data_IF_756687289758
#
_entry.id   IF_756687289758
#
_cell.length_a   1.000
_cell.length_b   1.000
_cell.length_c   1.000
_cell.angle_alpha   90.00
_cell.angle_beta   90.00
_cell.angle_gamma   90.00
#
_symmetry.space_group_name_H-M   'P 1'
#
loop_
_entity.id
_entity.type
_entity.pdbx_description
1 polymer ?
#
# COMPACT_ATOMS: atom_id res chain seq x y z
N UNK A 1 -12.04 10.50 -15.43
CA UNK A 1 -12.35 11.22 -14.25
C UNK A 1 -10.89 11.87 -13.91
N UNK A 2 -10.84 12.92 -12.97
CA UNK A 2 -9.37 13.20 -12.10
C UNK A 2 -9.42 12.84 -11.06
N UNK A 3 -8.21 11.77 -10.86
CA UNK A 3 -8.00 11.15 -9.89
C UNK A 3 -6.78 11.07 -9.20
N UNK A 4 -6.44 11.23 -7.61
CA UNK A 4 -5.53 11.29 -6.80
C UNK A 4 -5.24 10.30 -5.81
N UNK A 5 -3.90 10.12 -6.88
CA UNK A 5 -3.56 8.64 -6.27
C UNK A 5 -2.07 8.93 -5.06
N UNK A 6 -2.54 8.58 -3.67
CA UNK A 6 -1.55 8.57 -2.76
C UNK A 6 -0.51 7.71 -2.40
N UNK A 7 0.92 7.81 -2.76
CA UNK A 7 1.69 6.36 -2.83
C UNK A 7 1.53 5.91 -4.30
N UNK A 8 2.00 7.15 -4.97
CA UNK A 8 2.00 6.71 -6.55
C UNK A 8 3.12 6.20 -6.92
N UNK A 9 3.93 6.39 -6.37
CA UNK A 9 5.39 5.92 -6.90
C UNK A 9 5.83 4.47 -5.76
N UNK A 10 4.90 4.00 -5.08
CA UNK A 10 4.83 2.38 -3.89
C UNK A 10 4.83 1.13 -4.66
N UNK A 11 4.52 0.10 -4.38
CA UNK A 11 4.25 -0.98 -5.11
C UNK A 11 2.60 -0.88 -6.13
N UNK A 12 1.73 -0.79 -5.04
CA UNK A 12 0.22 -0.75 -5.72
C UNK A 12 0.20 0.16 -6.62
N UNK A 13 0.34 1.67 -5.91
CA UNK A 13 0.24 2.98 -6.74
C UNK A 13 1.15 2.70 -7.72
N UNK A 14 1.95 2.53 -7.93
CA UNK A 14 2.65 2.68 -9.40
C UNK A 14 1.95 1.88 -10.67
N UNK A 15 1.44 0.21 -10.19
CA UNK A 15 0.48 -0.24 -11.17
C UNK A 15 -1.05 0.48 -11.31
N UNK A 16 -1.48 1.26 -10.74
CA UNK A 16 -2.59 2.08 -10.64
C UNK A 16 -2.43 2.95 -11.63
N UNK A 17 -1.23 3.44 -11.23
CA UNK A 17 -1.12 4.71 -12.07
C UNK A 17 -0.96 4.47 -13.59
N UNK A 18 -0.27 3.75 -13.86
CA UNK A 18 0.25 2.87 -15.08
C UNK A 18 -1.00 2.34 -15.44
N UNK A 19 -1.65 2.14 -14.90
CA UNK A 19 -3.05 1.17 -15.76
C UNK A 19 -4.20 2.14 -15.80
N UNK A 20 -4.73 3.11 -14.76
CA UNK A 20 -5.80 4.41 -14.84
C UNK A 20 -5.08 5.32 -15.53
N UNK A 21 -3.86 5.83 -16.00
CA UNK A 21 -3.67 7.12 -16.87
C UNK A 21 -3.57 6.78 -18.13
N UNK A 22 -4.06 5.64 -18.08
CA UNK A 22 -4.53 5.47 -20.07
C UNK A 22 -5.91 6.71 -20.99
N UNK A 23 -6.49 6.67 -19.47
CA UNK A 23 -8.32 6.71 -19.27
C UNK A 23 -8.53 7.98 -18.46
N UNK A 24 -7.92 8.06 -17.62
CA UNK A 24 -7.80 8.99 -16.84
C UNK A 24 -7.19 10.44 -16.49
N UNK A 25 -7.17 11.48 -15.75
CA UNK A 25 -6.08 12.39 -15.63
C UNK A 25 -5.85 11.87 -14.17
N UNK A 26 -4.61 11.69 -13.98
CA UNK A 26 -4.08 10.87 -12.59
C UNK A 26 -3.19 11.97 -12.03
N UNK A 27 -3.42 12.55 -10.96
CA UNK A 27 -2.34 13.28 -9.96
C UNK A 27 -1.58 12.32 -8.76
N UNK A 28 -0.28 12.68 -8.27
CA UNK A 28 0.32 11.75 -7.41
C UNK A 28 0.95 12.45 -6.44
N UNK A 29 0.37 12.06 -5.18
CA UNK A 29 1.23 12.24 -4.11
C UNK A 29 1.98 11.31 -3.42
N UNK A 30 3.16 11.86 -3.07
CA UNK A 30 4.02 10.65 -2.66
C UNK A 30 5.31 11.64 -1.74
N UNK A 31 5.62 10.87 -0.85
CA UNK A 31 7.03 11.07 0.35
C UNK A 31 8.20 10.51 -0.68
N UNK A 32 7.95 10.53 -1.91
CA UNK A 32 9.39 9.91 -2.51
C UNK A 32 10.67 10.42 -2.40
N UNK A 33 11.49 10.01 -2.02
CA UNK A 33 12.86 11.01 -2.03
C UNK A 33 13.71 10.10 -2.51
N UNK A 34 14.72 10.22 -3.54
CA UNK A 34 15.51 9.61 -4.26
C UNK A 34 16.25 8.77 -3.59
N UNK A 35 16.87 9.74 -2.36
CA UNK A 35 17.96 9.44 -1.09
C UNK A 35 16.79 8.19 -0.05
N UNK A 36 15.29 8.01 -0.57
CA UNK A 36 14.50 7.57 0.54
C UNK A 36 14.43 6.53 -0.05
N UNK A 37 15.33 5.51 -0.02
CA UNK A 37 15.42 3.97 -0.02
C UNK A 37 14.91 3.66 1.85
N UNK A 38 13.75 3.41 2.24
CA UNK A 38 12.97 3.15 3.14
C UNK A 38 13.95 3.09 4.49
N UNK A 39 15.18 3.29 4.66
CA UNK A 39 16.24 3.15 5.61
C UNK A 39 16.79 4.58 6.38
N UNK A 40 16.32 5.77 6.05
CA UNK A 40 17.18 6.70 7.03
C UNK A 40 16.30 6.96 8.20
N UNK A 41 14.87 5.97 8.04
CA UNK A 41 14.23 5.96 9.82
C UNK A 41 14.74 5.04 10.42
N UNK A 42 15.14 3.86 9.89
CA UNK A 42 15.49 2.51 10.42
C UNK A 42 16.80 3.00 11.38
N UNK A 43 17.60 3.71 10.68
CA UNK A 43 19.03 4.19 10.96
C UNK A 43 19.23 4.92 12.36
N UNK A 44 17.92 5.71 12.48
CA UNK A 44 18.27 7.01 13.64
C UNK A 44 17.99 6.50 14.93
N UNK A 45 17.33 5.14 15.50
CA UNK A 45 17.19 4.83 16.65
C UNK A 45 17.27 3.37 17.15
N UNK A 46 17.57 2.35 16.19
CA UNK A 46 17.57 0.89 16.54
C UNK A 46 19.41 0.59 16.39
N UNK A 47 20.04 0.31 17.69
CA UNK A 47 20.73 -0.41 18.06
C UNK A 47 20.91 -2.08 17.11
N UNK A 48 19.96 -2.37 16.99
CA UNK A 48 19.91 -3.78 16.74
C UNK A 48 19.35 -4.18 15.30
N UNK A 49 18.84 -3.01 14.31
CA UNK A 49 18.91 -3.70 12.89
C UNK A 49 19.91 -4.01 12.03
N UNK A 50 20.80 -5.14 11.87
CA UNK A 50 21.98 -5.47 11.09
C UNK A 50 21.86 -4.46 9.53
N UNK A 51 22.78 -4.07 9.06
CA UNK A 51 23.20 -3.41 7.61
C UNK A 51 22.76 -4.30 7.02
N UNK A 52 21.97 -3.42 6.08
CA UNK A 52 21.63 -4.44 4.91
C UNK A 52 22.88 -5.27 4.29
N UNK A 53 22.60 -5.93 3.28
CA UNK A 53 23.46 -6.27 2.58
C UNK A 53 23.93 -5.41 1.09
N UNK A 54 24.63 -5.78 0.66
CA UNK A 54 24.56 -4.73 -0.65
C UNK A 54 23.78 -5.36 -2.09
N UNK A 55 23.58 -6.49 -1.86
CA UNK A 55 22.48 -6.80 -3.18
C UNK A 55 20.86 -6.48 -2.85
N UNK A 56 20.59 -6.34 -1.40
CA UNK A 56 19.19 -5.97 -0.70
C UNK A 56 19.43 -4.42 -1.28
N UNK A 57 20.55 -3.93 -0.97
CA UNK A 57 20.31 -1.98 -1.11
C UNK A 57 20.33 -2.34 -3.56
N UNK A 58 20.66 -3.11 -3.65
CA UNK A 58 20.37 -3.37 -4.91
C UNK A 58 19.26 -3.43 -5.35
N UNK A 59 18.65 -4.53 -5.22
CA UNK A 59 17.52 -5.15 -5.33
C UNK A 59 16.22 -4.10 -5.20
N UNK A 60 16.32 -3.12 -3.87
CA UNK A 60 15.44 -1.90 -3.66
C UNK A 60 15.82 -1.04 -4.69
N UNK A 61 16.92 -0.44 -5.46
CA UNK A 61 16.89 0.26 -6.14
C UNK A 61 16.34 -0.18 -7.24
N UNK A 62 16.39 -1.31 -7.64
CA UNK A 62 16.12 -1.45 -8.98
C UNK A 62 14.60 -1.92 -9.30
N UNK A 63 13.90 -1.74 -8.15
CA UNK A 63 12.55 -1.94 -7.79
C UNK A 63 12.16 -0.45 -8.30
N UNK A 64 12.72 0.30 -7.36
CA UNK A 64 12.49 1.62 -7.30
C UNK A 64 12.08 2.14 -9.05
N UNK A 65 13.18 2.00 -9.64
CA UNK A 65 13.44 2.50 -11.35
C UNK A 65 12.27 2.06 -11.68
N UNK A 66 12.00 0.33 -11.31
CA UNK A 66 10.90 -0.28 -12.21
C UNK A 66 10.06 0.73 -12.24
N UNK A 67 9.54 1.18 -11.07
CA UNK A 67 8.64 1.71 -10.75
C UNK A 67 8.16 3.33 -11.27
N UNK A 68 9.21 4.27 -10.77
CA UNK A 68 9.66 5.30 -11.63
C UNK A 68 9.61 5.02 -13.16
N UNK A 69 10.02 4.09 -14.04
CA UNK A 69 9.72 3.82 -15.08
C UNK A 69 8.34 3.57 -15.82
N UNK A 70 7.76 2.94 -14.70
CA UNK A 70 6.76 2.25 -15.50
C UNK A 70 5.25 3.55 -15.17
N UNK A 71 5.16 4.70 -14.40
CA UNK A 71 4.76 5.49 -14.26
C UNK A 71 5.14 6.98 -14.75
N UNK A 72 6.19 6.64 -15.68
CA UNK A 72 6.59 7.98 -16.53
C UNK A 72 5.77 8.30 -17.92
N UNK A 73 4.89 9.57 -17.50
CA UNK A 73 4.03 9.92 -18.90
C UNK A 73 2.85 9.37 -18.00
N UNK A 74 2.61 8.77 -17.52
CA UNK A 74 0.88 8.01 -17.07
C UNK A 74 0.02 9.18 -16.26
N UNK A 75 0.97 10.17 -15.55
CA UNK A 75 0.04 11.47 -14.27
C UNK A 75 0.19 12.57 -14.79
N UNK A 76 -0.28 13.40 -14.41
CA UNK A 76 0.04 14.72 -14.75
C UNK A 76 0.37 15.53 -14.37
N UNK A 77 0.52 15.76 -12.33
CA UNK A 77 1.21 16.26 -11.62
C UNK A 77 1.54 15.46 -10.81
N UNK A 78 2.94 15.61 -9.78
CA UNK A 78 3.64 14.98 -8.92
C UNK A 78 3.86 15.84 -7.82
N UNK A 79 3.38 15.93 -6.98
CA UNK A 79 3.22 16.85 -5.47
C UNK A 79 4.17 15.79 -4.27
N UNK A 80 5.26 16.29 -4.36
CA UNK A 80 6.37 15.54 -3.49
C UNK A 80 5.89 16.30 -2.36
N UNK A 81 5.94 15.57 -1.26
CA UNK A 81 5.39 15.42 0.17
C UNK A 81 6.23 14.62 1.29
N UNK A 82 6.73 15.15 2.55
CA UNK A 82 7.00 14.55 3.64
C UNK A 82 5.44 14.96 4.17
N UNK A 83 4.91 15.51 4.33
CA UNK A 83 3.71 15.81 5.41
C UNK A 83 2.23 15.72 4.37
N UNK A 84 1.06 14.90 5.25
CA UNK A 84 -0.33 15.01 4.15
C UNK A 84 -0.81 16.81 4.57
N UNK A 85 -0.31 17.36 5.02
CA UNK A 85 -0.50 18.81 5.42
C UNK A 85 -0.28 19.60 3.99
N UNK A 86 0.71 19.37 2.94
CA UNK A 86 0.84 19.71 1.91
C UNK A 86 0.28 19.14 0.40
N UNK A 87 -1.31 19.21 0.67
CA UNK A 87 -1.87 18.41 -0.34
C UNK A 87 -2.76 19.53 -1.57
N UNK A 88 -2.32 19.16 -2.91
CA UNK A 88 -2.71 19.94 -3.75
C UNK A 88 -4.21 20.73 -3.70
N UNK A 89 -4.59 21.75 -3.64
CA UNK A 89 -5.74 22.38 -3.44
C UNK A 89 -6.61 22.23 -4.95
N UNK A 90 -6.95 21.09 -5.25
CA UNK A 90 -7.67 20.84 -6.35
C UNK A 90 -9.03 19.98 -6.39
N UNK A 91 -9.86 20.02 -7.21
CA UNK A 91 -11.17 18.94 -7.03
C UNK A 91 -10.67 17.80 -7.76
N UNK A 92 -11.29 16.50 -7.22
CA UNK A 92 -10.97 15.21 -7.84
C UNK A 92 -12.10 14.37 -7.51
N UNK A 93 -12.60 13.51 -8.44
CA UNK A 93 -13.52 12.66 -8.49
C UNK A 93 -13.52 11.41 -7.80
N UNK A 94 -12.24 11.22 -7.35
CA UNK A 94 -11.85 10.07 -6.74
C UNK A 94 -10.76 10.50 -5.99
N UNK A 95 -10.07 9.74 -4.89
CA UNK A 95 -9.03 9.61 -4.57
C UNK A 95 -8.51 7.95 -4.10
N UNK A 96 -7.69 7.75 -4.47
CA UNK A 96 -7.17 6.03 -4.46
C UNK A 96 -5.71 6.28 -3.09
N UNK A 97 -6.76 6.02 -1.99
CA UNK A 97 -5.14 6.01 -0.59
C UNK A 97 -4.36 5.08 -0.36
N UNK A 98 -3.33 4.81 -1.26
CA UNK A 98 -2.04 3.43 -1.33
C UNK A 98 -1.01 4.20 -0.75
N UNK A 99 -1.01 5.79 0.14
CA UNK A 99 0.29 6.29 0.65
C UNK A 99 0.26 5.67 2.23
N UNK A 100 0.90 4.77 2.60
CA UNK A 100 1.28 4.40 4.08
C UNK A 100 2.36 3.39 3.74
N UNK A 101 3.10 3.08 5.47
CA UNK A 101 3.89 2.17 5.41
C UNK A 101 3.24 0.90 5.74
N UNK A 102 3.09 0.16 4.71
CA UNK A 102 2.51 -1.31 4.52
C UNK A 102 3.35 -2.77 5.02
N UNK A 103 4.72 -2.31 5.62
CA UNK A 103 5.25 -3.51 6.26
C UNK A 103 4.67 -3.57 7.92
N UNK A 104 4.40 -5.19 8.00
CA UNK A 104 4.01 -5.45 9.59
C UNK A 104 5.15 -5.24 10.12
N UNK A 105 6.15 -6.18 9.89
CA UNK A 105 7.19 -6.03 10.52
C UNK A 105 7.85 -4.78 11.23
N UNK A 106 8.19 -3.51 10.21
CA UNK A 106 8.32 -2.11 10.48
C UNK A 106 7.53 -1.43 11.44
N UNK A 107 6.29 -2.07 11.36
CA UNK A 107 5.37 -1.69 12.43
C UNK A 107 5.69 -1.67 13.84
N UNK A 108 6.03 -2.73 13.99
CA UNK A 108 6.42 -3.42 15.44
C UNK A 108 7.54 -2.63 16.17
N UNK A 109 8.08 -1.89 15.36
CA UNK A 109 9.61 -1.47 15.63
C UNK A 109 9.09 0.03 15.97
N UNK A 110 8.05 0.55 14.70
CA UNK A 110 8.02 2.18 14.82
C UNK A 110 6.57 2.32 15.06
N UNK A 111 5.72 2.06 16.05
CA UNK A 111 4.02 1.86 15.99
C UNK A 111 3.67 3.45 15.88
N UNK A 112 4.29 4.52 16.23
CA UNK A 112 3.80 5.90 15.87
C UNK A 112 3.74 6.75 14.93
N UNK A 113 5.14 5.97 13.94
CA UNK A 113 4.73 6.41 13.11
C UNK A 113 4.46 5.38 11.81
N UNK A 114 4.03 4.09 12.28
CA UNK A 114 2.84 3.55 11.48
C UNK A 114 1.39 4.01 11.57
N UNK A 115 1.13 4.41 12.89
CA UNK A 115 -0.05 4.90 13.04
C UNK A 115 -0.23 6.32 12.64
N UNK A 116 0.61 7.19 12.47
CA UNK A 116 0.71 8.81 11.47
C UNK A 116 0.36 8.22 10.07
N UNK A 117 1.51 7.74 9.66
CA UNK A 117 1.26 7.57 8.15
C UNK A 117 -0.08 6.58 7.78
N UNK A 118 -0.67 5.97 8.03
CA UNK A 118 -1.46 5.27 7.95
C UNK A 118 -3.53 6.55 8.17
N UNK A 119 -3.23 6.32 9.60
CA UNK A 119 -4.10 6.94 10.03
C UNK A 119 -4.37 8.65 10.02
N UNK A 120 -3.56 9.26 10.77
CA UNK A 120 -3.18 10.48 10.03
C UNK A 120 -3.14 11.12 8.62
N UNK A 121 -3.17 10.34 7.85
CA UNK A 121 -2.65 10.11 6.48
C UNK A 121 -4.20 10.25 6.07
N UNK A 122 -5.04 9.27 5.88
CA UNK A 122 -6.50 9.70 5.45
C UNK A 122 -7.39 10.33 6.58
N UNK A 123 -6.97 10.47 7.73
CA UNK A 123 -7.77 11.82 8.53
C UNK A 123 -7.13 12.93 7.55
N UNK A 124 -6.11 13.51 7.41
CA UNK A 124 -6.00 14.54 6.29
C UNK A 124 -6.37 14.66 5.23
N UNK A 125 -6.49 13.30 3.79
CA UNK A 125 -6.64 13.59 3.20
C UNK A 125 -8.81 13.56 3.35
N UNK A 126 -9.77 12.94 4.34
CA UNK A 126 -10.92 13.54 4.42
C UNK A 126 -11.21 14.92 4.92
N UNK A 127 -9.79 15.46 5.52
CA UNK A 127 -10.13 17.00 6.09
C UNK A 127 -10.09 17.80 4.73
N UNK A 128 -9.22 17.20 3.79
CA UNK A 128 -8.97 18.40 2.61
C UNK A 128 -9.35 17.71 1.71
N UNK A 129 -10.49 17.38 1.57
CA UNK A 129 -11.40 16.76 0.43
C UNK A 129 -12.37 16.04 0.64
N UNK A 130 -13.73 16.78 1.82
CA UNK A 130 -14.78 16.30 2.28
C UNK A 130 -15.58 15.30 1.81
N UNK A 131 -15.94 16.19 0.62
CA UNK A 131 -16.42 15.31 -0.39
C UNK A 131 -16.40 14.39 -1.46
N UNK A 132 -15.38 13.97 -1.50
CA UNK A 132 -14.64 13.21 -2.31
C UNK A 132 -14.59 11.84 -2.15
N UNK A 133 -15.24 11.16 -2.33
CA UNK A 133 -15.34 9.46 -2.75
C UNK A 133 -13.33 8.72 -2.01
N UNK A 134 -13.19 8.38 -1.47
CA UNK A 134 -11.84 7.66 -1.18
C UNK A 134 -11.84 6.32 -1.37
N UNK A 135 -11.54 5.82 -2.25
CA UNK A 135 -10.80 4.20 -2.71
C UNK A 135 -9.78 4.10 -1.42
N UNK A 136 -10.32 3.68 0.10
CA UNK A 136 -8.91 3.00 0.92
C UNK A 136 -8.26 1.44 0.65
N UNK A 137 -6.51 1.44 0.72
CA UNK A 137 -5.99 0.17 0.35
C UNK A 137 -6.08 -0.45 2.21
N UNK A 138 -6.84 -0.92 2.54
CA UNK A 138 -6.65 -1.60 4.33
C UNK A 138 -5.68 -3.23 4.07
N UNK A 139 -6.07 -3.69 4.44
CA UNK A 139 -5.52 -4.91 4.16
C UNK A 139 -5.97 -6.33 5.26
N UNK A 140 -6.15 -7.38 4.79
CA UNK A 140 -6.88 -9.00 5.26
C UNK A 140 -5.91 -8.92 7.28
N UNK A 141 -4.92 -8.46 7.02
CA UNK A 141 -4.54 -8.03 8.63
C UNK A 141 -5.17 -7.59 9.59
N UNK A 142 -6.25 -6.90 9.25
CA UNK A 142 -7.51 -6.29 10.29
C UNK A 142 -8.27 -7.25 11.31
N UNK A 143 -8.52 -8.57 10.19
CA UNK A 143 -8.59 -9.75 11.02
C UNK A 143 -8.04 -10.41 12.41
N UNK A 144 -6.51 -10.38 12.11
CA UNK A 144 -5.73 -10.68 13.14
C UNK A 144 -5.26 -12.36 12.32
N UNK A 145 -5.55 -13.41 13.78
CA UNK A 145 -5.21 -14.46 12.91
C UNK A 145 -6.82 -15.05 13.13
N UNK A 146 -7.50 -16.17 11.77
CA UNK A 146 -8.33 -16.72 11.62
C UNK A 146 -8.06 -18.37 11.21
N UNK A 147 -9.42 -18.84 11.43
CA UNK A 147 -9.23 -20.24 10.31
C UNK A 147 -10.55 -20.33 9.25
N UNK A 148 -10.35 -21.44 8.60
CA UNK A 148 -11.10 -21.46 7.49
C UNK A 148 -11.38 -19.98 6.47
N UNK A 149 -13.03 -19.96 5.93
CA UNK A 149 -13.15 -18.81 5.16
C UNK A 149 -13.68 -17.91 6.21
N UNK A 150 -13.28 -16.57 5.69
CA UNK A 150 -14.17 -15.32 6.00
C UNK A 150 -14.38 -14.19 5.27
N UNK A 151 -15.53 -13.89 5.98
CA UNK A 151 -16.27 -12.50 4.84
C UNK A 151 -15.95 -10.94 5.61
N UNK A 152 -16.60 -10.03 4.87
CA UNK A 152 -16.15 -8.48 5.72
C UNK A 152 -16.92 -8.58 6.72
N UNK A 153 -17.80 -9.41 7.26
CA UNK A 153 -18.67 -9.08 8.78
C UNK A 153 -17.98 -9.46 9.71
N UNK A 154 -16.54 -10.30 9.16
CA UNK A 154 -15.57 -11.29 10.11
C UNK A 154 -15.55 -10.30 11.46
N UNK A 155 -15.01 -10.55 12.66
CA UNK A 155 -14.45 -9.56 13.56
C UNK A 155 -13.22 -9.04 13.40
N UNK A 156 -12.90 -7.86 13.52
CA UNK A 156 -11.95 -7.07 13.35
C UNK A 156 -11.02 -7.69 14.88
N UNK A 157 -10.00 -7.95 14.53
CA UNK A 157 -9.18 -8.19 15.99
C UNK A 157 -7.81 -8.48 15.46
N UNK A 158 -7.02 -7.82 14.83
CA UNK A 158 -5.24 -7.44 14.51
C UNK A 158 -4.34 -7.53 15.89
N UNK A 159 -3.46 -8.62 16.39
CA UNK A 159 -2.30 -8.45 16.89
C UNK A 159 -0.78 -7.10 17.10
N UNK A 160 -1.06 -7.39 15.60
CA UNK A 160 0.59 -6.30 15.42
C UNK A 160 -0.11 -4.87 14.66
N UNK A 161 0.85 -3.52 15.32
CA UNK A 161 0.24 -2.17 15.26
C UNK A 161 -0.21 -1.95 13.59
N UNK A 162 0.77 -2.66 12.42
CA UNK A 162 -0.20 -2.47 11.33
C UNK A 162 -1.37 -2.01 11.23
N UNK A 163 -1.85 -3.86 11.67
CA UNK A 163 -3.38 -4.02 11.11
C UNK A 163 -4.72 -3.43 12.22
N UNK A 164 -3.63 -2.89 13.38
CA UNK A 164 -4.54 -1.99 14.41
C UNK A 164 -4.88 -0.70 13.62
N UNK A 165 -3.41 -0.11 12.97
CA UNK A 165 -3.61 1.29 12.52
C UNK A 165 -4.88 1.11 10.77
N UNK A 166 -5.25 0.26 10.67
CA UNK A 166 -5.54 0.04 9.48
C UNK A 166 -6.96 -0.06 9.91
N UNK A 167 -7.16 -1.36 10.64
CA UNK A 167 -9.14 -1.06 11.59
C UNK A 167 -9.08 0.41 12.09
N UNK A 168 -8.27 1.62 12.70
CA UNK A 168 -8.53 2.71 12.85
C UNK A 168 -8.51 3.71 11.62
N UNK A 169 -8.10 3.45 10.74
CA UNK A 169 -8.36 4.03 9.80
C UNK A 169 -9.68 3.80 8.55
N UNK A 170 -9.89 2.76 8.77
CA UNK A 170 -11.00 2.09 7.95
C UNK A 170 -12.39 3.06 9.06
N UNK A 171 -12.52 3.26 10.34
CA UNK A 171 -13.32 3.50 11.00
C UNK A 171 -13.63 5.71 10.11
N UNK A 172 -12.36 5.97 10.25
CA UNK A 172 -12.70 7.02 9.28
C UNK A 172 -13.41 7.64 7.38
N UNK A 173 -13.40 6.16 7.22
CA UNK A 173 -14.42 5.77 5.98
C UNK A 173 -15.75 6.42 6.17
N UNK A 174 -16.42 6.78 5.58
CA UNK A 174 -18.17 6.71 5.42
C UNK A 174 -18.79 6.50 4.06
N UNK A 175 -20.24 6.59 4.20
CA UNK A 175 -20.49 5.77 3.60
C UNK A 175 -20.81 5.66 1.63
N UNK A 176 -19.86 6.65 1.20
CA UNK A 176 -19.31 6.74 0.07
C UNK A 176 -17.71 6.39 -0.52
N UNK A 177 -17.64 5.80 1.04
CA UNK A 177 -15.68 5.35 0.64
C UNK A 177 -15.73 3.76 0.31
N UNK A 178 -15.25 3.33 -0.20
CA UNK A 178 -14.44 2.00 -0.72
C UNK A 178 -13.65 1.31 -0.18
N UNK A 179 -13.73 0.40 0.92
CA UNK A 179 -12.90 0.01 2.03
C UNK A 179 -12.17 -1.75 1.01
N UNK A 180 -10.67 -1.25 0.91
CA UNK A 180 -10.12 -2.63 0.34
C UNK A 180 -9.66 -3.43 1.37
N UNK A 181 -9.40 -4.25 1.59
CA UNK A 181 -8.55 -5.89 2.40
C UNK A 181 -8.29 -6.92 1.66
N UNK A 182 -7.25 -6.47 0.63
CA UNK A 182 -6.85 -7.38 0.21
C UNK A 182 -5.28 -8.38 1.12
N UNK A 183 -5.34 -9.84 0.50
CA UNK A 183 -4.44 -10.58 1.07
C UNK A 183 -3.27 -9.82 0.79
N UNK A 184 -2.16 -11.34 0.96
CA UNK A 184 -0.93 -10.74 0.40
C UNK A 184 -1.14 -10.39 -1.35
N UNK A 185 -0.56 -9.37 -1.51
CA UNK A 185 -0.16 -8.90 -2.96
C UNK A 185 1.04 -9.06 -3.51
N UNK A 186 1.98 -9.78 -4.35
CA UNK A 186 2.77 -10.12 -5.52
C UNK A 186 2.85 -9.47 -6.39
N UNK A 187 4.17 -9.32 -7.00
CA UNK A 187 4.40 -9.09 -8.60
C UNK A 187 5.59 -8.49 -8.83
N UNK A 188 5.96 -8.08 -9.76
CA UNK A 188 7.14 -7.17 -10.29
C UNK A 188 6.86 -5.92 -9.78
N UNK A 189 7.99 -5.50 -8.87
CA UNK A 189 8.04 -4.19 -8.11
C UNK A 189 7.99 -3.69 -6.58
N UNK A 190 7.19 -5.19 -6.20
CA UNK A 190 7.41 -5.91 -5.00
C UNK A 190 8.37 -5.35 -4.12
N UNK A 191 8.00 -5.15 -2.84
CA UNK A 191 9.25 -4.50 -1.54
C UNK A 191 9.91 -5.74 -0.92
N UNK A 192 11.36 -5.53 -0.59
CA UNK A 192 12.28 -6.06 0.15
C UNK A 192 11.59 -7.42 0.91
N UNK A 193 10.83 -6.70 1.60
CA UNK A 193 9.80 -7.91 2.44
C UNK A 193 9.03 -8.92 1.65
N UNK A 194 8.46 -8.80 0.65
CA UNK A 194 7.62 -9.75 0.11
C UNK A 194 8.08 -11.11 0.25
N UNK A 195 7.10 -12.02 0.41
CA UNK A 195 7.53 -13.69 1.02
C UNK A 195 8.27 -14.24 -0.27
N UNK A 196 8.19 -13.90 -1.37
CA UNK A 196 8.87 -14.22 -2.70
C UNK A 196 10.10 -13.66 -2.24
N UNK A 197 10.77 -12.54 -2.00
CA UNK A 197 11.95 -12.22 -2.06
C UNK A 197 12.22 -13.21 -0.69
N UNK A 198 11.97 -13.42 0.22
CA UNK A 198 12.11 -14.37 1.25
C UNK A 198 12.50 -15.70 0.58
N UNK A 199 11.21 -16.49 -0.13
CA UNK A 199 11.67 -17.63 -0.95
C UNK A 199 13.07 -17.65 -1.67
N UNK A 200 13.06 -16.86 -2.36
CA UNK A 200 14.01 -16.35 -3.58
C UNK A 200 15.84 -16.38 -2.73
N UNK A 201 15.74 -15.86 -1.15
CA UNK A 201 16.86 -15.88 -0.69
C UNK A 201 16.89 -16.80 0.09
N UNK A 202 16.18 -17.75 0.68
CA UNK A 202 16.12 -19.26 1.17
C UNK A 202 16.59 -19.96 0.05
N UNK A 203 16.37 -20.25 -0.99
CA UNK A 203 17.04 -21.02 -2.22
C UNK A 203 18.14 -20.54 -2.47
N UNK A 204 18.38 -19.33 -2.75
CA UNK A 204 20.27 -18.99 -3.21
C UNK A 204 21.01 -18.80 -1.89
N UNK A 205 20.65 -19.44 -0.98
CA UNK A 205 21.53 -19.78 0.05
C UNK A 205 21.17 -21.68 0.35
N UNK A 206 20.67 -22.31 -0.33
CA UNK A 206 20.04 -23.77 -0.04
C UNK A 206 19.58 -23.69 1.41
N UNK A 207 18.71 -23.08 1.80
CA UNK A 207 17.85 -23.39 3.03
C UNK A 207 16.55 -23.95 2.70
N UNK A 208 15.61 -25.12 3.29
CA UNK A 208 14.55 -24.78 3.06
C UNK A 208 13.79 -24.22 3.54
N UNK A 209 12.32 -24.02 2.16
CA UNK A 209 11.62 -22.52 1.48
C UNK A 209 10.45 -23.54 2.67
N UNK A 210 9.77 -22.71 3.81
CA UNK A 210 8.88 -22.96 4.80
C UNK A 210 7.55 -22.29 3.33
N UNK A 211 6.66 -23.26 2.61
CA UNK A 211 5.95 -22.67 2.46
C UNK A 211 4.11 -22.44 2.96
N UNK A 212 3.88 -21.38 4.01
CA UNK A 212 2.72 -21.71 3.94
C UNK A 212 2.05 -21.36 3.28
N UNK A 213 0.27 -22.31 3.73
CA UNK A 213 -0.93 -21.81 2.09
C UNK A 213 -0.87 -20.75 2.96
N UNK A 214 -0.41 -19.61 2.30
CA UNK A 214 -1.00 -17.93 2.29
C UNK A 214 -1.98 -17.69 0.91
N UNK A 215 -2.71 -17.31 0.87
CA UNK A 215 -3.61 -16.66 0.11
C UNK A 215 -2.91 -16.02 -0.30
N UNK A 216 -3.03 -15.14 -2.17
CA UNK A 216 -2.20 -14.03 -2.21
C UNK A 216 -2.90 -13.71 -3.15
N UNK A 217 -3.02 -12.96 -4.21
CA UNK A 217 -3.24 -12.02 -5.35
C UNK A 217 -2.19 -11.29 -6.12
N UNK A 218 -2.33 -11.57 -8.10
CA UNK A 218 -1.29 -11.36 -8.34
C UNK A 218 -1.48 -9.30 -8.26
N UNK A 219 -0.27 -8.92 -8.88
CA UNK A 219 -0.86 -7.74 -8.70
C UNK A 219 -1.36 -6.85 -9.93
N UNK A 220 -1.49 -7.19 -10.96
CA UNK A 220 -2.04 -7.12 -12.38
C UNK A 220 -3.90 -7.72 -12.11
N UNK A 221 -3.74 -8.52 -11.28
CA UNK A 221 -5.68 -8.83 -11.21
C UNK A 221 -6.14 -7.91 -9.62
N UNK A 222 -5.02 -7.52 -9.24
CA UNK A 222 -5.49 -6.31 -7.66
C UNK A 222 -5.88 -5.10 -9.14
N UNK A 223 -5.24 -5.01 -9.76
CA UNK A 223 -5.42 -3.51 -10.39
C UNK A 223 -6.79 -3.74 -11.17
N UNK A 224 -6.86 -5.16 -12.32
CA UNK A 224 -8.56 -5.31 -12.82
C UNK A 224 -9.54 -5.46 -11.65
N UNK A 225 -9.46 -5.86 -10.28
CA UNK A 225 -10.31 -5.96 -9.70
C UNK A 225 -10.86 -4.12 -9.21
N UNK A 226 -9.47 -3.32 -8.89
CA UNK A 226 -10.10 -1.61 -8.73
C UNK A 226 -10.64 -1.30 -9.73
N UNK A 227 -10.09 -1.32 -11.01
CA UNK A 227 -11.01 -1.08 -12.31
C UNK A 227 -12.55 -1.11 -12.42
N UNK A 228 -12.48 -2.68 -12.33
CA UNK A 228 -14.17 -2.61 -12.12
C UNK A 228 -14.69 -1.68 -10.85
N UNK A 229 -14.42 -1.62 -9.66
CA UNK A 229 -14.95 -1.16 -8.51
C UNK A 229 -14.89 0.41 -8.80
N UNK A 230 -14.35 0.73 -9.74
CA UNK A 230 -14.27 1.90 -10.35
C UNK A 230 -15.79 2.50 -11.06
N UNK A 231 -15.45 1.53 -12.01
CA UNK A 231 -16.47 1.31 -13.40
C UNK A 231 -17.80 1.38 -12.56
N UNK A 232 -17.77 0.64 -11.74
CA UNK A 232 -19.37 0.06 -10.77
C UNK A 232 -19.27 0.89 -9.30
N UNK A 233 -18.69 2.43 -9.40
CA UNK A 233 -18.85 2.46 -8.11
C UNK A 233 -19.96 2.08 -7.05
N UNK A 234 -19.52 1.14 -5.97
CA UNK A 234 -20.20 0.73 -5.39
C UNK A 234 -19.80 0.66 -3.69
N UNK A 235 -20.04 2.16 -2.85
CA UNK A 235 -19.15 2.30 -1.59
C UNK A 235 -19.39 0.68 -0.76
N UNK A 236 -18.93 0.71 0.02
CA UNK A 236 -18.83 -1.00 1.11
C UNK A 236 -17.08 -1.27 1.29
N UNK A 237 -17.22 -2.40 1.81
CA UNK A 237 -15.85 -2.86 2.42
C UNK A 237 -15.83 -4.22 1.34
N UNK A 238 -14.65 -4.48 0.80
CA UNK A 238 -14.29 -5.96 -0.06
C UNK A 238 -13.34 -6.90 0.25
N UNK A 239 -13.13 -7.89 0.52
CA UNK A 239 -11.95 -8.78 0.97
C UNK A 239 -11.77 -8.89 -0.55
N UNK A 240 -9.98 -8.72 -0.98
CA UNK A 240 -10.03 -9.17 -2.41
C UNK A 240 -8.46 -10.38 -2.35
N UNK A 241 -9.21 -11.53 -2.56
CA UNK A 241 -7.84 -12.69 -2.45
C UNK A 241 -8.44 -13.32 -3.73
N UNK A 242 -7.74 -14.58 -4.18
CA UNK A 242 -7.64 -15.33 -5.05
C UNK A 242 -8.63 -16.51 -4.30
N UNK A 243 -9.32 -17.20 -4.73
CA UNK A 243 -9.64 -18.88 -3.58
C UNK A 243 -9.09 -19.88 -4.52
N UNK A 244 -7.77 -20.67 -3.55
CA UNK A 244 -7.35 -22.03 -4.05
C UNK A 244 -7.90 -22.84 -3.56
#
# INVERSE_FOLDING_TARGET
MRILITGGLGFIGSHLVNSLGKQHVIDIVDGFDENYVGYKFIHRGSKGLQETNDIEKKHRKLNLHYRVNKVRGMYRHFFKTNSYVQLPLKEYDLIINCGALSEAILSQHFPEFTHDSIVKGLESLKKFYPKTPVLHISSSMVYGTWEGVIDEQYSLGSENHYGLSKIKAETLCGEKDVILRPIHIYGMGDGKFSIWMNIDRQIAISKPVLVERAGCIYIDDFVIAIKKIIDSWNPGTYNISYNF
#
